data_IF_098087314341
#
_entry.id   IF_098087314341
#
_cell.length_a   1.000
_cell.length_b   1.000
_cell.length_c   1.000
_cell.angle_alpha   90.00
_cell.angle_beta   90.00
_cell.angle_gamma   90.00
#
_symmetry.space_group_name_H-M   'P 1'
#
loop_
_entity.id
_entity.type
_entity.pdbx_description
1 polymer ?
#
# COMPACT_ATOMS: atom_id res chain seq x y z
N UNK A 1 4.11 1.69 24.32
CA UNK A 1 4.79 0.76 23.18
C UNK A 1 6.50 2.05 22.99
N UNK A 2 6.71 3.26 22.71
CA UNK A 2 8.25 3.14 23.03
C UNK A 2 8.79 2.87 24.22
N UNK A 3 8.32 3.04 25.27
CA UNK A 3 9.08 1.92 26.13
C UNK A 3 10.09 0.03 25.66
N UNK A 4 9.13 -0.23 24.94
CA UNK A 4 9.53 -1.85 24.25
C UNK A 4 10.59 -1.20 23.35
N UNK A 5 10.35 -0.02 22.03
CA UNK A 5 11.86 0.25 21.36
C UNK A 5 12.62 0.58 22.37
N UNK A 6 12.82 1.11 23.30
CA UNK A 6 14.13 1.59 23.97
C UNK A 6 14.71 0.63 24.54
N UNK A 7 14.36 -0.38 24.73
CA UNK A 7 14.68 -1.68 25.38
C UNK A 7 14.86 -2.91 24.06
N UNK A 8 15.14 -2.45 22.97
CA UNK A 8 15.42 -3.32 21.89
C UNK A 8 16.72 -2.90 21.50
N UNK A 9 17.43 -3.91 20.99
CA UNK A 9 19.16 -3.75 20.50
C UNK A 9 18.98 -3.43 19.44
N UNK A 10 19.47 -2.62 18.73
CA UNK A 10 20.16 -1.72 17.15
C UNK A 10 20.04 -2.45 16.22
N UNK A 11 20.59 -4.06 16.51
CA UNK A 11 20.11 -5.29 15.49
C UNK A 11 18.79 -5.77 15.88
N UNK A 12 18.15 -5.99 16.66
CA UNK A 12 16.68 -6.69 16.63
C UNK A 12 15.62 -5.22 15.79
N UNK A 13 16.45 -4.14 16.04
CA UNK A 13 15.57 -2.60 15.29
C UNK A 13 15.44 -3.02 13.94
N UNK A 14 16.96 -3.07 13.40
CA UNK A 14 17.05 -2.94 11.80
C UNK A 14 16.64 -4.54 11.70
N UNK A 15 16.38 -5.43 12.17
CA UNK A 15 15.64 -7.07 12.07
C UNK A 15 14.04 -6.46 11.93
N UNK A 16 13.92 -5.52 12.80
CA UNK A 16 12.11 -5.24 12.52
C UNK A 16 11.69 -3.99 11.59
N UNK A 17 12.53 -3.65 11.13
CA UNK A 17 12.46 -2.58 10.15
C UNK A 17 12.13 -3.16 8.73
N UNK A 18 13.14 -4.50 8.47
CA UNK A 18 13.25 -5.69 6.94
C UNK A 18 11.70 -6.55 7.46
N UNK A 19 11.76 -6.64 8.44
CA UNK A 19 10.76 -8.35 8.50
C UNK A 19 9.71 -7.90 9.30
N UNK A 20 9.47 -6.54 10.01
CA UNK A 20 7.91 -6.29 11.06
C UNK A 20 7.09 -6.68 10.56
N UNK A 21 5.78 -7.11 10.70
CA UNK A 21 4.41 -7.43 10.59
C UNK A 21 3.66 -6.44 11.17
N UNK A 22 3.75 -4.59 11.54
CA UNK A 22 3.18 -3.94 12.42
C UNK A 22 2.40 -3.99 12.39
N UNK A 23 1.23 -4.29 11.72
CA UNK A 23 -0.58 -4.91 11.53
C UNK A 23 -0.73 -6.00 12.62
N UNK A 24 0.43 -6.93 12.77
CA UNK A 24 -0.03 -7.59 13.94
C UNK A 24 0.10 -7.23 15.59
N UNK A 25 0.80 -6.02 15.26
CA UNK A 25 1.23 -5.35 16.69
C UNK A 25 -0.24 -4.74 17.72
N UNK A 26 0.08 -4.22 18.90
CA UNK A 26 -0.60 -3.61 19.20
C UNK A 26 -0.47 -1.50 19.43
N UNK A 27 -0.85 -1.30 18.65
CA UNK A 27 -0.42 0.15 18.37
C UNK A 27 -1.64 0.74 19.72
N UNK A 28 -0.72 1.91 19.81
CA UNK A 28 -1.49 3.10 20.86
C UNK A 28 -2.26 4.07 19.64
N UNK A 29 -2.87 4.68 20.86
CA UNK A 29 -3.56 5.84 20.30
C UNK A 29 -2.82 6.72 19.23
N UNK A 30 -1.38 7.06 19.97
CA UNK A 30 -0.64 8.02 19.27
C UNK A 30 -0.07 7.35 17.71
N UNK A 31 0.37 6.32 18.00
CA UNK A 31 0.75 5.32 16.60
C UNK A 31 0.08 5.66 15.63
N UNK A 32 -1.53 4.77 15.86
CA UNK A 32 -2.48 5.18 15.27
C UNK A 32 -2.94 6.70 14.13
N UNK A 33 -3.08 7.55 15.16
CA UNK A 33 -2.96 9.10 15.00
C UNK A 33 -2.03 9.37 13.97
N UNK A 34 -0.34 8.79 14.72
CA UNK A 34 0.54 9.28 13.50
C UNK A 34 0.86 8.39 12.12
N UNK A 35 0.44 7.56 12.04
CA UNK A 35 0.48 6.61 10.80
C UNK A 35 -0.91 7.72 10.06
N UNK A 36 -1.90 7.79 10.80
CA UNK A 36 -2.62 8.51 9.74
C UNK A 36 -2.19 9.73 8.91
N UNK A 37 -1.79 10.28 9.60
CA UNK A 37 -0.71 11.88 9.31
C UNK A 37 0.56 11.31 8.25
N UNK A 38 1.20 10.47 8.68
CA UNK A 38 1.79 9.43 7.25
C UNK A 38 1.35 9.63 5.97
N UNK A 39 0.15 8.65 6.18
CA UNK A 39 -0.78 8.04 4.67
C UNK A 39 -1.20 9.21 4.43
N UNK A 40 -2.09 10.53 5.00
CA UNK A 40 -2.42 11.77 4.43
C UNK A 40 -1.06 12.79 4.30
N UNK A 41 -0.37 12.80 4.29
CA UNK A 41 0.94 13.60 3.55
C UNK A 41 1.55 12.83 2.36
N UNK A 42 1.86 11.10 2.73
CA UNK A 42 2.04 10.64 1.00
C UNK A 42 0.81 11.13 -0.25
N UNK A 43 -0.71 10.96 0.63
CA UNK A 43 -1.96 11.60 -0.25
C UNK A 43 -1.61 12.89 -1.01
N UNK A 44 -1.11 13.57 -0.06
CA UNK A 44 -1.00 15.12 -0.91
C UNK A 44 0.22 14.98 -1.91
N UNK A 45 1.23 14.64 -1.45
CA UNK A 45 2.35 14.39 -2.08
C UNK A 45 1.86 13.54 -3.41
N UNK A 46 1.19 12.24 -3.58
CA UNK A 46 0.63 12.14 -4.62
C UNK A 46 -0.09 12.83 -5.38
N UNK A 47 -0.96 13.33 -4.72
CA UNK A 47 -1.85 13.96 -5.69
C UNK A 47 -1.16 15.52 -6.52
N UNK A 48 -0.36 15.63 -5.63
CA UNK A 48 0.58 16.90 -6.44
C UNK A 48 1.82 16.12 -7.55
N UNK A 49 2.33 15.29 -7.73
CA UNK A 49 2.73 14.24 -8.50
C UNK A 49 1.90 14.19 -9.60
N UNK A 50 0.75 13.47 -9.19
CA UNK A 50 -0.05 13.11 -10.47
C UNK A 50 -0.84 14.49 -11.29
N UNK A 51 -1.02 15.90 -10.37
CA UNK A 51 -1.44 16.95 -10.95
C UNK A 51 0.01 17.64 -12.24
N UNK A 52 0.68 17.42 -11.83
CA UNK A 52 2.40 17.75 -12.58
C UNK A 52 2.72 16.44 -13.68
N UNK A 53 1.83 15.81 -13.64
CA UNK A 53 2.27 14.62 -14.51
C UNK A 53 1.42 14.40 -16.03
N UNK A 54 1.99 14.18 -16.87
CA UNK A 54 0.92 13.51 -18.03
C UNK A 54 -0.05 12.39 -17.90
N UNK A 55 -1.21 12.73 -18.81
CA UNK A 55 -2.19 11.58 -18.45
C UNK A 55 -2.02 10.41 -18.76
N UNK A 56 -1.88 9.15 -18.41
CA UNK A 56 -1.32 7.86 -17.96
C UNK A 56 0.26 7.40 -17.98
N UNK A 57 0.93 8.73 -17.66
CA UNK A 57 1.87 8.58 -16.96
C UNK A 57 1.63 8.55 -15.52
N UNK A 58 1.26 9.11 -14.33
CA UNK A 58 0.70 8.69 -13.03
C UNK A 58 1.24 7.71 -12.26
N UNK A 59 2.31 8.03 -10.86
CA UNK A 59 2.04 6.93 -10.40
C UNK A 59 1.22 6.11 -9.79
N UNK A 60 1.38 5.36 -9.32
CA UNK A 60 0.18 4.36 -9.02
C UNK A 60 0.10 5.02 -7.10
N UNK A 61 -0.98 5.37 -6.75
CA UNK A 61 -1.25 5.40 -5.44
C UNK A 61 -0.77 5.29 -4.65
N UNK A 62 0.24 5.64 -3.54
CA UNK A 62 0.62 5.02 -2.36
C UNK A 62 -0.12 4.15 -1.36
N UNK A 63 0.43 3.10 -0.69
CA UNK A 63 0.14 2.11 0.06
C UNK A 63 0.05 2.89 1.36
N UNK A 64 -1.38 2.57 2.05
CA UNK A 64 -1.19 3.11 3.66
C UNK A 64 -0.39 2.58 4.45
N UNK A 65 -0.35 2.97 5.63
CA UNK A 65 1.08 2.62 6.82
C UNK A 65 0.43 1.14 7.19
N UNK A 66 1.23 0.08 6.86
CA UNK A 66 0.71 -1.22 7.60
C UNK A 66 0.40 -1.34 8.71
N UNK A 67 -0.81 -1.29 10.04
CA UNK A 67 -1.38 -0.88 10.71
C UNK A 67 -2.35 -2.05 11.41
N UNK A 68 -2.24 -2.21 12.99
CA UNK A 68 -3.76 -3.25 13.04
C UNK A 68 -4.81 -2.50 12.41
N UNK A 69 -5.93 -3.53 11.98
CA UNK A 69 -7.00 -3.25 11.34
C UNK A 69 -6.75 -2.11 9.80
N UNK A 70 -5.89 -1.85 9.35
CA UNK A 70 -5.87 -1.23 8.09
C UNK A 70 -5.45 -2.41 7.15
N UNK A 71 -6.94 -2.59 6.07
CA UNK A 71 -6.85 -3.44 4.97
C UNK A 71 -6.03 -3.19 3.89
N UNK A 72 -4.75 -4.18 3.87
CA UNK A 72 -3.65 -4.15 2.62
C UNK A 72 -4.44 -3.55 0.93
N UNK A 73 -4.40 -3.12 0.04
CA UNK A 73 -4.95 -2.52 -1.25
C UNK A 73 -5.25 -4.08 -1.67
N UNK A 74 -6.63 -4.01 -2.22
CA UNK A 74 -6.96 -5.68 -2.85
C UNK A 74 -6.08 -5.73 -3.94
N UNK A 75 -5.38 -7.00 -4.19
CA UNK A 75 -4.59 -7.11 -5.25
C UNK A 75 -5.45 -6.97 -6.31
N UNK A 76 -5.28 -6.63 -7.87
CA UNK A 76 -5.90 -6.40 -8.54
C UNK A 76 -5.75 -8.21 -8.99
N UNK A 77 -7.22 -8.48 -9.67
CA UNK A 77 -7.37 -9.92 -10.39
C UNK A 77 -6.35 -9.94 -11.30
N UNK A 78 -5.88 -10.81 -11.56
CA UNK A 78 -5.39 -11.47 -12.58
C UNK A 78 -6.43 -12.49 -13.56
N UNK A 79 -6.54 -12.10 -14.49
CA UNK A 79 -7.21 -12.55 -15.46
C UNK A 79 -6.51 -13.83 -15.58
N UNK A 80 -7.18 -14.80 -15.37
CA UNK A 80 -7.55 -16.25 -16.04
C UNK A 80 -7.52 -16.56 -17.79
N UNK A 81 -6.73 -17.40 -17.65
CA UNK A 81 -6.38 -17.50 -19.35
C UNK A 81 -7.60 -17.59 -20.54
N UNK A 82 -9.13 -17.96 -19.79
CA UNK A 82 -10.35 -17.76 -20.41
C UNK A 82 -10.95 -16.02 -20.58
N UNK A 83 -11.00 -15.72 -19.49
CA UNK A 83 -10.63 -14.52 -19.55
C UNK A 83 -10.38 -13.27 -20.55
N UNK A 84 -9.09 -13.66 -20.49
CA UNK A 84 -8.04 -13.32 -21.31
C UNK A 84 -8.49 -12.89 -23.05
N UNK A 85 -8.36 -14.52 -23.27
CA UNK A 85 -8.88 -14.86 -24.39
C UNK A 85 -10.50 -14.48 -24.91
N UNK A 86 -11.86 -14.41 -23.49
CA UNK A 86 -13.06 -13.40 -23.99
C UNK A 86 -12.55 -12.41 -23.97
N UNK A 87 -11.60 -11.61 -23.46
CA UNK A 87 -11.28 -9.74 -23.58
C UNK A 87 -10.68 -9.67 -24.95
N UNK A 88 -9.89 -10.68 -25.50
CA UNK A 88 -9.45 -10.47 -26.90
C UNK A 88 -10.39 -10.99 -27.96
N UNK A 89 -11.18 -11.56 -27.79
CA UNK A 89 -11.88 -11.69 -28.99
C UNK A 89 -13.05 -10.47 -28.85
N UNK A 90 -13.70 -9.89 -28.15
CA UNK A 90 -14.38 -8.75 -27.87
C UNK A 90 -13.66 -7.26 -28.81
N UNK A 91 -11.92 -7.08 -27.79
CA UNK A 91 -11.50 -6.09 -28.55
C UNK A 91 -10.79 -6.20 -29.97
N UNK A 92 -10.92 -7.29 -30.65
CA UNK A 92 -10.58 -7.56 -32.09
C UNK A 92 -11.83 -8.14 -32.83
N UNK A 93 -13.26 -7.33 -32.71
CA UNK A 93 -14.35 -7.55 -32.95
C UNK A 93 -14.75 -9.07 -33.51
N UNK A 94 -14.52 -9.58 -32.49
CA UNK A 94 -15.10 -11.38 -32.76
C UNK A 94 -16.04 -11.79 -32.11
N UNK A 95 -16.67 -10.41 -32.05
CA UNK A 95 -18.31 -10.88 -31.22
C UNK A 95 -19.25 -11.27 -32.20
N UNK A 96 -19.61 -12.43 -32.70
CA UNK A 96 -20.86 -12.86 -33.10
C UNK A 96 -21.69 -13.60 -32.68
#
# INVERSE_FOLDING_TARGET
MTALRNTLSDEELAEQADKGEPEKGRWSQLEQLTAALVDGVRRVEYVLICANTEKGKQPQPPDPTPRPGAKARAAKPKLNDEQAERLFRIINGGAA
#
